data_IF_431106322021
#
_entry.id   IF_431106322021
#
_cell.length_a   1.000
_cell.length_b   1.000
_cell.length_c   1.000
_cell.angle_alpha   90.00
_cell.angle_beta   90.00
_cell.angle_gamma   90.00
#
_symmetry.space_group_name_H-M   'P 1'
#
loop_
_entity.id
_entity.type
_entity.pdbx_description
1 polymer ?
#
# COMPACT_ATOMS: atom_id res chain seq x y z
N UNK A 1 20.07 -21.32 0.51
CA UNK A 1 18.28 -21.40 -0.32
C UNK A 1 18.02 -19.76 -0.73
N UNK A 2 17.95 -19.58 -2.39
CA UNK A 2 17.48 -18.23 -2.36
C UNK A 2 16.05 -18.67 -3.02
N UNK A 3 15.21 -17.58 -2.75
CA UNK A 3 13.88 -17.69 -3.02
C UNK A 3 14.11 -16.95 -4.68
N UNK A 4 13.69 -18.12 -5.51
CA UNK A 4 13.75 -18.42 -7.01
C UNK A 4 12.37 -18.17 -7.77
N UNK A 5 11.54 -17.93 -7.00
CA UNK A 5 10.11 -17.91 -7.33
C UNK A 5 9.53 -16.32 -6.42
N UNK A 6 9.83 -14.99 -7.09
CA UNK A 6 9.17 -13.85 -6.76
C UNK A 6 7.74 -13.87 -7.45
N UNK A 7 6.92 -13.13 -6.41
CA UNK A 7 5.94 -12.69 -7.12
C UNK A 7 5.60 -11.25 -6.28
N UNK A 8 5.29 -9.92 -7.66
CA UNK A 8 5.17 -8.90 -6.85
C UNK A 8 3.89 -8.29 -7.38
N UNK A 9 3.00 -8.42 -6.27
CA UNK A 9 1.30 -8.01 -6.47
C UNK A 9 1.57 -6.39 -6.16
N UNK A 10 0.43 -6.01 -6.95
CA UNK A 10 0.19 -4.70 -6.47
C UNK A 10 -0.63 -3.77 -7.47
N UNK A 11 -1.65 -3.10 -6.88
CA UNK A 11 -2.57 -1.76 -7.73
C UNK A 11 -1.91 -1.72 -8.96
N UNK A 12 -2.89 -0.94 -10.44
CA UNK A 12 -2.10 -0.87 -11.25
C UNK A 12 -1.65 0.37 -11.07
N UNK A 13 -0.13 0.94 -11.86
CA UNK A 13 0.38 1.90 -12.13
C UNK A 13 1.18 2.24 -10.95
N UNK A 14 1.36 1.34 -9.69
CA UNK A 14 2.63 1.84 -8.49
C UNK A 14 3.81 1.61 -9.18
N UNK A 15 4.14 1.03 -11.00
CA UNK A 15 5.53 0.99 -11.35
C UNK A 15 5.86 -0.29 -11.70
N UNK A 16 4.88 -1.54 -11.56
CA UNK A 16 5.78 -3.25 -11.35
C UNK A 16 6.60 -3.10 -12.94
N UNK A 17 5.94 -2.74 -13.98
CA UNK A 17 6.71 -3.14 -15.21
C UNK A 17 8.13 -2.52 -15.24
N UNK A 18 7.94 -1.42 -14.45
CA UNK A 18 8.83 -0.17 -14.84
C UNK A 18 10.15 -1.15 -13.75
N UNK A 19 9.53 -1.63 -13.01
CA UNK A 19 10.44 -2.28 -11.53
C UNK A 19 11.46 -3.67 -12.83
N UNK A 20 10.32 -4.47 -13.23
CA UNK A 20 11.08 -5.37 -13.91
C UNK A 20 11.64 -5.29 -14.85
N UNK A 21 11.56 -4.19 -15.81
CA UNK A 21 12.62 -2.93 -16.81
C UNK A 21 14.07 -2.76 -15.63
N UNK A 22 13.73 -1.97 -14.54
CA UNK A 22 14.76 -1.93 -14.32
C UNK A 22 15.78 -3.35 -13.73
N UNK A 23 15.14 -3.85 -13.01
CA UNK A 23 15.78 -5.85 -12.97
C UNK A 23 16.38 -5.90 -14.05
N UNK A 24 15.87 -5.98 -15.69
CA UNK A 24 16.52 -6.67 -16.51
C UNK A 24 17.53 -5.54 -16.62
N UNK A 25 17.72 -4.31 -16.77
CA UNK A 25 18.80 -3.79 -16.85
C UNK A 25 19.75 -3.70 -15.81
N UNK A 26 19.74 -3.95 -14.72
CA UNK A 26 20.63 -4.37 -13.63
C UNK A 26 21.51 -5.51 -14.08
N UNK A 27 20.79 -6.68 -14.19
CA UNK A 27 20.98 -8.16 -14.73
C UNK A 27 22.09 -8.08 -15.65
N UNK A 28 21.77 -7.14 -16.92
CA UNK A 28 22.32 -6.89 -17.96
C UNK A 28 23.87 -6.07 -17.70
N UNK A 29 23.31 -4.75 -16.57
CA UNK A 29 24.83 -3.82 -16.96
C UNK A 29 25.65 -4.45 -15.60
N UNK A 30 25.15 -4.30 -14.59
CA UNK A 30 25.79 -4.56 -13.06
C UNK A 30 26.25 -6.16 -13.23
N UNK A 31 25.35 -7.17 -13.63
CA UNK A 31 25.41 -8.00 -13.58
C UNK A 31 26.43 -9.38 -14.41
N UNK A 32 26.50 -8.30 -15.46
CA UNK A 32 27.29 -8.69 -16.61
C UNK A 32 26.41 -10.18 -17.27
N UNK A 33 24.86 -10.14 -17.32
CA UNK A 33 24.50 -11.50 -17.40
C UNK A 33 24.24 -11.16 -18.91
N UNK A 34 24.50 -12.57 -20.13
CA UNK A 34 23.85 -12.38 -21.38
C UNK A 34 22.65 -11.84 -21.48
N UNK A 35 22.20 -11.27 -22.50
CA UNK A 35 20.86 -10.95 -23.01
C UNK A 35 20.37 -12.23 -23.46
N UNK A 36 20.54 -13.35 -23.73
CA UNK A 36 20.02 -14.83 -24.21
C UNK A 36 19.88 -15.66 -23.30
N UNK A 37 20.21 -14.87 -21.55
CA UNK A 37 19.90 -15.83 -20.51
C UNK A 37 18.81 -15.10 -19.74
N UNK A 38 18.30 -14.12 -20.79
CA UNK A 38 17.31 -12.99 -19.84
C UNK A 38 15.80 -13.08 -20.58
N UNK A 39 14.89 -13.83 -20.03
CA UNK A 39 13.55 -13.67 -21.00
C UNK A 39 12.58 -12.63 -19.98
N UNK A 40 12.09 -11.67 -21.38
CA UNK A 40 10.79 -10.67 -20.79
C UNK A 40 9.82 -11.09 -21.51
N UNK A 41 8.68 -11.08 -20.86
CA UNK A 41 7.56 -11.53 -21.43
C UNK A 41 6.06 -11.04 -21.37
N UNK A 42 4.92 -10.78 -21.94
CA UNK A 42 3.87 -9.94 -20.45
C UNK A 42 2.75 -11.06 -21.14
N UNK A 43 2.35 -11.71 -20.11
CA UNK A 43 0.64 -12.30 -20.18
C UNK A 43 -0.25 -11.76 -21.07
N UNK A 44 -0.66 -10.81 -21.06
CA UNK A 44 -1.65 -9.60 -21.65
C UNK A 44 -1.52 -10.18 -23.47
N UNK A 45 -0.18 -9.81 -23.64
CA UNK A 45 0.04 -9.83 -25.16
C UNK A 45 0.06 -11.53 -25.64
N UNK A 46 0.38 -12.21 -24.98
CA UNK A 46 0.59 -13.96 -25.14
C UNK A 46 -1.21 -13.97 -25.32
N UNK A 47 -2.11 -13.65 -24.79
CA UNK A 47 -3.36 -14.09 -24.86
C UNK A 47 -3.91 -13.44 -26.10
N UNK A 48 -3.69 -12.27 -26.79
CA UNK A 48 -4.01 -11.84 -28.00
C UNK A 48 -3.47 -12.50 -29.01
N UNK A 49 -1.91 -12.58 -28.65
CA UNK A 49 -1.57 -13.99 -30.12
C UNK A 49 -2.10 -15.48 -30.18
N UNK A 50 -1.97 -16.09 -29.24
CA UNK A 50 -2.47 -17.55 -29.86
C UNK A 50 -2.71 -18.31 -27.97
N UNK A 51 -3.21 -17.73 -27.06
CA UNK A 51 -3.17 -18.62 -26.07
C UNK A 51 -1.93 -19.36 -25.25
N UNK A 52 -1.20 -18.61 -25.92
CA UNK A 52 0.53 -19.97 -24.95
C UNK A 52 0.56 -19.60 -23.53
N UNK A 53 0.77 -20.41 -22.69
CA UNK A 53 1.23 -20.85 -21.44
C UNK A 53 2.53 -20.37 -21.08
N UNK A 54 2.70 -20.12 -19.56
CA UNK A 54 4.00 -19.25 -19.17
C UNK A 54 4.81 -20.40 -19.55
N UNK A 55 4.65 -22.02 -18.87
CA UNK A 55 5.17 -22.60 -19.17
C UNK A 55 5.90 -23.22 -20.93
N UNK A 56 4.84 -23.04 -21.83
CA UNK A 56 4.97 -23.39 -23.21
C UNK A 56 5.86 -22.58 -23.72
N UNK A 57 6.07 -21.35 -23.37
CA UNK A 57 6.21 -19.93 -23.83
C UNK A 57 8.26 -20.03 -22.91
N UNK A 58 8.02 -21.11 -21.63
CA UNK A 58 9.88 -21.17 -21.17
C UNK A 58 10.21 -21.59 -21.87
N UNK A 59 9.54 -23.40 -21.85
CA UNK A 59 9.81 -24.75 -22.57
C UNK A 59 10.55 -23.87 -24.21
N UNK A 60 9.69 -23.41 -24.79
CA UNK A 60 10.04 -22.80 -26.48
C UNK A 60 10.97 -22.40 -26.67
N UNK A 61 11.45 -21.06 -25.31
CA UNK A 61 12.58 -19.79 -25.11
C UNK A 61 14.18 -20.77 -24.94
N UNK A 62 13.69 -21.86 -24.05
CA UNK A 62 14.73 -22.93 -23.67
C UNK A 62 15.39 -23.78 -24.64
N UNK A 63 14.42 -24.10 -25.35
CA UNK A 63 14.88 -24.91 -26.98
C UNK A 63 15.32 -24.20 -28.22
N UNK A 64 15.06 -22.86 -27.65
CA UNK A 64 15.40 -22.12 -29.27
C UNK A 64 16.60 -21.61 -28.73
N UNK A 65 16.97 -21.06 -27.57
CA UNK A 65 18.31 -20.64 -27.58
C UNK A 65 19.05 -21.14 -26.52
N UNK A 66 18.84 -21.88 -25.45
CA UNK A 66 20.17 -22.83 -25.35
C UNK A 66 19.74 -24.64 -25.56
N UNK A 67 19.19 -24.82 -26.30
CA UNK A 67 19.02 -26.39 -27.51
C UNK A 67 18.82 -27.19 -25.51
N UNK A 68 17.84 -26.36 -24.77
CA UNK A 68 17.74 -27.43 -23.85
C UNK A 68 16.02 -27.33 -23.48
N UNK A 69 15.83 -28.14 -22.30
CA UNK A 69 14.34 -28.11 -21.75
C UNK A 69 14.38 -27.53 -20.30
N UNK A 70 13.45 -28.00 -19.51
CA UNK A 70 13.52 -27.10 -18.23
C UNK A 70 14.56 -28.23 -17.06
N UNK A 71 14.02 -29.62 -17.49
CA UNK A 71 14.93 -30.39 -16.45
C UNK A 71 16.24 -30.77 -17.02
N UNK A 72 16.76 -29.85 -18.14
CA UNK A 72 18.27 -30.50 -18.58
C UNK A 72 18.64 -29.50 -18.81
N UNK A 73 18.45 -27.68 -18.42
CA UNK A 73 18.50 -27.01 -18.27
C UNK A 73 20.37 -26.59 -17.02
N UNK A 74 21.29 -26.59 -17.47
CA UNK A 74 22.96 -26.69 -16.88
C UNK A 74 22.90 -25.22 -16.25
N UNK A 75 22.53 -24.44 -17.65
CA UNK A 75 22.86 -22.51 -17.27
C UNK A 75 21.61 -21.55 -16.25
N UNK A 76 22.38 -20.37 -15.45
CA UNK A 76 21.27 -19.99 -15.12
C UNK A 76 20.46 -18.77 -15.76
N UNK A 77 18.98 -19.27 -15.85
CA UNK A 77 18.72 -18.01 -16.75
C UNK A 77 17.44 -17.00 -16.00
N UNK A 78 16.98 -16.29 -16.02
CA UNK A 78 15.90 -15.19 -15.82
C UNK A 78 14.79 -15.15 -16.49
N UNK A 79 14.04 -14.98 -15.70
CA UNK A 79 12.58 -14.61 -16.77
C UNK A 79 11.39 -13.86 -15.70
N UNK A 80 11.47 -13.19 -16.44
CA UNK A 80 10.50 -11.67 -16.03
C UNK A 80 9.14 -11.99 -16.37
N UNK A 81 7.88 -12.30 -15.76
CA UNK A 81 6.93 -12.04 -16.50
C UNK A 81 6.20 -10.94 -16.14
N UNK A 82 5.31 -10.60 -17.09
CA UNK A 82 5.00 -9.27 -16.42
C UNK A 82 3.04 -9.31 -16.43
N UNK A 83 1.99 -8.78 -15.98
CA UNK A 83 0.44 -9.05 -16.04
C UNK A 83 0.29 -10.56 -16.26
N UNK A 84 0.55 -11.41 -15.30
CA UNK A 84 0.77 -12.41 -14.93
C UNK A 84 -0.96 -13.36 -14.46
N UNK A 85 -1.62 -12.36 -14.15
CA UNK A 85 -2.91 -12.94 -13.76
C UNK A 85 -3.49 -12.83 -15.18
N UNK A 86 -2.97 -13.01 -16.24
CA UNK A 86 -3.79 -13.37 -17.81
C UNK A 86 -3.74 -14.81 -18.26
N UNK A 87 -2.83 -15.54 -17.39
CA UNK A 87 -2.72 -16.78 -17.36
C UNK A 87 -3.14 -17.29 -16.09
N UNK A 88 -4.34 -18.40 -16.45
CA UNK A 88 -5.49 -18.64 -15.16
C UNK A 88 -4.48 -19.69 -14.41
N UNK A 89 -3.54 -20.37 -14.87
CA UNK A 89 -2.56 -21.03 -14.14
C UNK A 89 -1.23 -20.73 -14.10
N UNK A 90 -1.45 -19.66 -14.12
CA UNK A 90 0.50 -18.71 -13.96
C UNK A 90 0.98 -19.54 -12.62
N UNK A 91 0.26 -19.85 -11.46
CA UNK A 91 1.00 -20.09 -10.44
C UNK A 91 0.84 -21.76 -10.11
N UNK A 92 0.59 -22.59 -11.00
CA UNK A 92 0.71 -23.65 -11.54
C UNK A 92 2.04 -23.96 -12.15
N UNK A 93 2.12 -23.20 -13.46
CA UNK A 93 2.91 -23.15 -14.47
C UNK A 93 4.81 -22.29 -13.74
N UNK A 94 3.82 -21.31 -12.69
CA UNK A 94 5.63 -21.24 -12.12
C UNK A 94 6.26 -21.98 -10.79
N UNK A 95 5.17 -22.61 -10.39
CA UNK A 95 5.58 -24.21 -9.95
C UNK A 95 6.08 -25.19 -10.61
N UNK A 96 5.35 -25.45 -11.80
CA UNK A 96 6.17 -26.74 -12.44
C UNK A 96 7.67 -26.19 -13.24
N UNK A 97 7.95 -25.05 -13.39
CA UNK A 97 9.11 -24.44 -13.59
C UNK A 97 10.41 -24.35 -12.44
N UNK A 98 9.85 -24.26 -11.50
CA UNK A 98 10.33 -23.95 -9.95
C UNK A 98 11.12 -25.61 -9.71
N UNK A 99 9.91 -26.71 -9.92
CA UNK A 99 10.09 -27.98 -9.18
C UNK A 99 11.40 -28.58 -10.38
N UNK A 100 10.76 -28.21 -11.39
CA UNK A 100 11.46 -28.79 -12.56
C UNK A 100 13.44 -28.82 -13.01
N UNK A 101 13.55 -27.42 -12.20
CA UNK A 101 14.88 -27.03 -12.38
C UNK A 101 15.65 -26.06 -11.23
N UNK A 102 16.89 -26.18 -10.84
CA UNK A 102 17.04 -25.37 -9.97
C UNK A 102 17.76 -23.96 -11.13
N UNK A 103 18.22 -24.08 -12.00
CA UNK A 103 18.82 -22.76 -12.72
C UNK A 103 17.95 -21.71 -13.10
N UNK A 104 16.85 -21.78 -12.67
CA UNK A 104 15.55 -20.68 -13.30
C UNK A 104 15.57 -19.83 -12.05
N UNK A 105 15.14 -18.50 -12.15
CA UNK A 105 14.96 -17.29 -11.16
C UNK A 105 13.92 -16.62 -12.46
N UNK A 106 12.86 -16.51 -11.40
CA UNK A 106 11.71 -15.93 -11.76
C UNK A 106 11.35 -15.12 -11.42
N UNK A 107 11.07 -13.65 -11.64
CA UNK A 107 10.11 -12.88 -10.77
C UNK A 107 8.67 -12.71 -11.99
N UNK A 108 7.50 -12.43 -11.19
CA UNK A 108 5.94 -12.66 -11.67
C UNK A 108 5.59 -10.89 -11.35
N UNK A 109 4.88 -10.32 -12.39
CA UNK A 109 4.01 -9.04 -11.95
C UNK A 109 3.07 -9.20 -12.12
N UNK A 110 1.84 -8.42 -11.80
CA UNK A 110 0.61 -8.49 -11.98
C UNK A 110 -0.40 -7.55 -11.06
N UNK A 111 -1.47 -7.42 -11.54
CA UNK A 111 -2.88 -6.63 -10.73
C UNK A 111 -2.31 -7.48 -9.03
N UNK A 112 -3.09 -6.83 -7.70
CA UNK A 112 -3.44 -7.11 -6.67
C UNK A 112 -4.10 -8.93 -6.80
N UNK A 113 -4.91 -9.16 -7.95
CA UNK A 113 -5.79 -9.76 -8.26
C UNK A 113 -4.82 -11.14 -8.33
N UNK A 114 -3.66 -11.02 -8.47
CA UNK A 114 -2.54 -11.97 -8.24
C UNK A 114 -2.88 -13.27 -6.67
N UNK A 115 -3.02 -12.33 -5.90
CA UNK A 115 -2.79 -13.03 -4.57
C UNK A 115 -4.64 -13.85 -4.41
N UNK A 116 -5.46 -13.82 -5.19
CA UNK A 116 -6.45 -14.35 -5.31
C UNK A 116 -6.37 -15.95 -6.01
N UNK A 117 -5.39 -16.14 -6.49
CA UNK A 117 -4.96 -17.51 -7.52
C UNK A 117 -4.09 -18.08 -7.16
N UNK A 118 -3.79 -18.19 -5.89
CA UNK A 118 -2.56 -19.38 -5.62
C UNK A 118 -3.23 -20.40 -5.09
N UNK A 119 -3.00 -21.82 -5.38
CA UNK A 119 -3.14 -22.71 -4.34
C UNK A 119 -2.18 -22.63 -3.08
N UNK A 120 -2.73 -23.35 -1.96
CA UNK A 120 -1.59 -23.30 -0.94
C UNK A 120 -0.41 -24.16 -1.00
N UNK A 121 -0.17 -25.00 -2.19
CA UNK A 121 0.73 -25.71 -2.77
C UNK A 121 1.85 -24.90 -3.67
N UNK A 122 1.49 -23.90 -4.63
CA UNK A 122 1.65 -22.80 -4.95
C UNK A 122 2.87 -21.89 -3.80
N UNK A 123 2.00 -21.75 -3.39
CA UNK A 123 2.14 -20.59 -1.64
C UNK A 123 3.73 -21.16 -1.42
N UNK A 124 3.74 -22.10 -0.96
CA UNK A 124 5.10 -22.70 -0.39
C UNK A 124 6.45 -22.65 -0.91
N UNK A 125 6.32 -22.38 -2.16
CA UNK A 125 7.82 -22.14 -3.18
C UNK A 125 7.85 -20.93 -3.47
N UNK A 126 6.86 -19.83 -3.54
CA UNK A 126 7.10 -18.27 -4.00
C UNK A 126 7.36 -17.62 -2.75
N UNK A 127 8.05 -16.42 -2.93
CA UNK A 127 8.44 -15.12 -2.19
C UNK A 127 7.28 -14.42 -2.50
N UNK A 128 6.18 -13.69 -1.84
CA UNK A 128 5.46 -12.60 -2.21
C UNK A 128 5.98 -10.99 -2.10
N UNK A 129 6.42 -10.07 -2.86
CA UNK A 129 6.72 -8.89 -2.21
C UNK A 129 5.76 -8.16 -2.60
N UNK A 130 4.72 -7.36 -2.10
CA UNK A 130 4.13 -6.16 -2.50
C UNK A 130 4.31 -5.29 -2.93
N UNK A 131 4.19 -4.63 -3.79
CA UNK A 131 4.37 -3.22 -4.66
C UNK A 131 3.16 -2.30 -3.91
N UNK A 132 3.69 -1.37 -3.14
CA UNK A 132 2.37 -0.38 -2.60
C UNK A 132 2.50 0.73 -3.73
N UNK A 133 1.51 1.88 -2.85
CA UNK A 133 1.67 3.04 -3.74
C UNK A 133 2.89 3.79 -3.22
N UNK A 134 3.68 4.84 -3.35
CA UNK A 134 5.06 5.48 -3.12
C UNK A 134 4.80 5.77 -1.60
N UNK A 135 5.49 6.07 -0.88
CA UNK A 135 5.79 6.49 0.01
C UNK A 135 5.95 8.40 0.07
N UNK A 136 6.08 9.23 0.71
CA UNK A 136 6.20 10.32 0.58
C UNK A 136 8.28 10.49 0.15
N UNK A 137 8.75 9.18 1.47
CA UNK A 137 10.30 9.70 0.51
C UNK A 137 10.31 9.22 -0.65
N UNK A 138 9.49 7.87 -1.18
CA UNK A 138 9.53 7.60 -2.31
C UNK A 138 9.49 8.52 -3.44
N UNK A 139 8.35 9.17 -3.39
CA UNK A 139 8.40 10.27 -4.25
C UNK A 139 9.28 11.33 -4.29
N UNK A 140 9.66 12.04 -3.25
CA UNK A 140 10.77 13.26 -2.98
C UNK A 140 12.45 12.43 -3.92
N UNK A 141 12.65 11.02 -3.93
CA UNK A 141 13.91 10.34 -4.59
C UNK A 141 13.27 10.36 -6.03
N UNK A 142 12.37 9.72 -6.49
CA UNK A 142 11.91 9.89 -8.10
C UNK A 142 11.79 11.16 -8.25
N UNK A 143 11.35 12.26 -7.52
CA UNK A 143 11.08 13.65 -7.94
C UNK A 143 12.58 14.28 -8.21
N UNK A 144 13.66 14.46 -7.24
CA UNK A 144 14.61 15.43 -6.51
C UNK A 144 15.55 14.57 -6.91
N UNK A 145 16.01 13.26 -7.20
CA UNK A 145 16.86 12.66 -6.76
C UNK A 145 17.34 11.59 -5.95
N UNK A 146 18.31 10.73 -6.00
CA UNK A 146 18.34 9.15 -4.72
C UNK A 146 18.83 10.59 -3.35
N UNK A 147 18.39 10.23 -2.13
CA UNK A 147 19.06 10.79 -0.75
C UNK A 147 18.83 9.44 -0.20
N UNK A 148 20.11 8.74 1.01
CA UNK A 148 19.84 8.13 1.74
C UNK A 148 18.72 8.54 2.96
N UNK A 149 17.51 8.21 2.46
CA UNK A 149 16.95 7.79 3.95
C UNK A 149 16.91 7.05 5.00
N UNK A 150 18.06 7.18 6.07
CA UNK A 150 18.34 6.63 7.23
C UNK A 150 17.27 7.42 8.47
N UNK A 151 16.63 8.20 8.01
CA UNK A 151 15.61 8.83 9.10
C UNK A 151 14.43 7.88 9.55
N UNK A 152 13.67 6.91 8.36
CA UNK A 152 13.24 6.46 8.58
C UNK A 152 12.92 5.09 9.89
N UNK A 153 14.16 4.18 10.19
CA UNK A 153 14.21 3.93 11.69
C UNK A 153 14.34 4.56 12.44
N UNK A 154 15.07 5.95 12.71
CA UNK A 154 15.14 6.57 13.63
C UNK A 154 13.44 7.38 14.15
N UNK A 155 12.55 7.54 13.13
CA UNK A 155 11.80 7.63 13.05
C UNK A 155 10.96 7.15 14.07
N UNK A 156 11.08 5.46 13.26
CA UNK A 156 10.15 4.30 13.94
C UNK A 156 10.32 3.92 15.53
N UNK A 157 11.59 3.98 15.61
CA UNK A 157 12.53 4.02 17.09
C UNK A 157 11.76 4.78 17.93
N UNK A 158 11.61 6.42 17.29
CA UNK A 158 11.23 6.96 18.10
C UNK A 158 9.68 7.28 18.86
N UNK A 159 8.85 6.57 17.74
CA UNK A 159 7.30 6.62 18.07
C UNK A 159 7.39 5.51 18.82
N UNK A 160 7.99 4.23 18.76
CA UNK A 160 7.64 3.34 19.49
C UNK A 160 8.03 3.34 21.33
N UNK A 161 9.79 4.04 21.49
CA UNK A 161 10.29 3.61 22.27
C UNK A 161 10.61 5.25 23.07
N UNK A 162 9.97 6.10 22.29
CA UNK A 162 9.15 7.51 22.57
C UNK A 162 10.73 8.35 23.51
N UNK A 163 11.58 8.06 22.54
CA UNK A 163 12.90 8.39 22.99
C UNK A 163 13.87 10.00 21.92
N UNK A 164 13.55 10.84 22.62
CA UNK A 164 13.84 11.90 21.83
C UNK A 164 15.17 13.00 21.86
N UNK A 165 16.16 11.38 22.32
CA UNK A 165 17.75 12.24 22.72
C UNK A 165 18.43 12.84 21.26
N UNK A 166 18.02 12.39 20.14
CA UNK A 166 18.44 12.66 18.69
C UNK A 166 17.64 13.31 18.07
N UNK A 167 16.69 13.90 18.53
CA UNK A 167 15.57 14.94 17.67
C UNK A 167 16.19 16.16 16.84
N UNK A 168 17.11 16.91 17.44
CA UNK A 168 18.22 17.96 16.57
C UNK A 168 18.81 17.15 15.49
N UNK A 169 19.60 16.17 15.16
CA UNK A 169 20.47 15.42 14.25
C UNK A 169 19.23 15.17 13.25
N UNK A 170 18.49 14.19 13.73
CA UNK A 170 16.76 13.76 12.90
C UNK A 170 16.23 15.22 12.07
N UNK A 171 16.20 16.39 12.62
CA UNK A 171 15.91 17.55 11.94
C UNK A 171 16.68 18.07 11.36
N UNK A 172 17.76 18.58 11.31
CA UNK A 172 18.77 18.82 10.36
C UNK A 172 19.16 17.72 9.38
N UNK A 173 19.00 16.59 9.80
CA UNK A 173 19.00 15.62 8.19
C UNK A 173 18.04 15.56 7.37
N UNK A 174 16.37 15.92 7.86
CA UNK A 174 15.48 16.52 7.30
C UNK A 174 15.98 17.74 6.74
N UNK A 175 16.68 18.54 6.99
CA UNK A 175 16.77 19.79 6.87
C UNK A 175 17.58 19.79 5.25
N UNK A 176 18.73 19.08 5.78
CA UNK A 176 20.07 18.89 4.81
C UNK A 176 19.12 18.39 3.34
N UNK A 177 18.41 16.79 4.02
CA UNK A 177 17.48 16.73 2.37
C UNK A 177 16.60 17.70 1.63
N UNK A 178 15.90 18.49 2.43
CA UNK A 178 15.32 19.40 1.54
C UNK A 178 16.12 20.31 0.69
N UNK A 179 17.26 20.82 1.84
CA UNK A 179 17.78 22.00 0.90
C UNK A 179 19.04 21.53 0.07
N UNK A 180 19.29 20.04 -0.31
CA UNK A 180 20.10 19.45 -1.40
C UNK A 180 18.86 19.16 -2.90
N UNK A 181 17.99 19.36 -2.44
CA UNK A 181 17.01 19.77 -3.94
C UNK A 181 16.78 21.22 -4.22
N UNK A 182 16.58 20.93 -5.84
CA UNK A 182 16.78 22.03 -6.74
C UNK A 182 15.35 22.20 -6.46
N UNK A 183 14.96 23.98 -6.66
CA UNK A 183 13.62 23.78 -7.19
C UNK A 183 12.25 23.31 -6.30
N UNK A 184 12.78 23.13 -4.83
CA UNK A 184 11.70 22.28 -4.30
C UNK A 184 10.64 23.44 -4.16
N UNK A 185 9.50 23.14 -4.52
CA UNK A 185 8.17 23.22 -4.41
C UNK A 185 7.37 23.17 -2.64
N UNK A 186 7.07 24.19 -2.04
CA UNK A 186 6.92 24.35 -0.91
C UNK A 186 5.33 23.46 -0.70
N UNK A 187 4.37 23.49 -1.77
CA UNK A 187 3.13 22.71 -2.16
C UNK A 187 3.46 21.43 -2.09
N UNK A 188 4.69 21.07 -2.49
CA UNK A 188 5.01 19.37 -2.68
C UNK A 188 4.18 18.62 -1.56
N UNK A 189 4.48 18.98 -0.57
CA UNK A 189 3.48 17.65 0.91
C UNK A 189 2.01 17.71 0.41
N UNK A 190 1.86 18.99 0.12
CA UNK A 190 -0.34 19.06 0.04
C UNK A 190 -0.64 18.45 -1.94
N UNK A 191 0.66 18.39 -2.75
CA UNK A 191 0.51 17.79 -3.89
C UNK A 191 0.94 16.67 -4.14
N UNK A 192 1.43 16.00 -2.89
CA UNK A 192 1.21 14.13 -2.49
C UNK A 192 0.21 14.14 -2.05
N UNK A 193 -0.08 14.68 -0.55
CA UNK A 193 -1.70 14.46 -0.14
C UNK A 193 -2.40 14.24 -1.77
N UNK A 194 -2.81 14.64 -2.04
CA UNK A 194 -3.89 14.73 -3.44
C UNK A 194 -3.80 14.10 -4.34
N UNK A 195 -2.48 14.22 -4.79
CA UNK A 195 -1.73 13.64 -6.48
C UNK A 195 -0.92 12.56 -6.24
N UNK A 196 -0.78 12.34 -4.96
CA UNK A 196 0.93 11.32 -5.05
C UNK A 196 0.66 9.84 -5.01
N UNK A 197 1.57 9.12 -4.56
CA UNK A 197 1.76 7.73 -4.51
C UNK A 197 1.47 6.98 -6.01
N UNK A 198 1.46 7.46 -6.97
CA UNK A 198 1.81 6.60 -8.39
C UNK A 198 2.90 7.43 -9.08
N UNK A 199 3.80 6.71 -9.53
CA UNK A 199 5.12 7.21 -10.47
C UNK A 199 3.90 8.43 -11.56
N UNK A 200 3.46 7.94 -12.23
CA UNK A 200 2.46 8.84 -13.47
C UNK A 200 2.39 9.73 -12.95
N UNK A 201 2.23 10.27 -11.69
CA UNK A 201 1.64 12.16 -10.95
C UNK A 201 2.92 12.91 -11.31
N UNK A 202 3.88 12.53 -11.70
CA UNK A 202 5.31 13.08 -11.96
C UNK A 202 5.13 14.16 -13.36
N UNK A 203 4.75 12.77 -13.97
CA UNK A 203 4.70 14.02 -15.72
C UNK A 203 3.07 14.01 -16.55
N UNK A 204 2.60 15.21 -14.95
CA UNK A 204 1.01 14.83 -15.88
C UNK A 204 0.94 16.77 -14.88
N UNK A 205 -0.34 16.72 -15.78
CA UNK A 205 -1.11 18.13 -14.99
C UNK A 205 -2.13 17.35 -13.83
N UNK A 206 -2.77 18.15 -13.16
CA UNK A 206 -3.60 17.50 -12.09
C UNK A 206 -5.00 16.92 -13.00
N UNK A 207 -5.62 17.32 -13.70
CA UNK A 207 -6.67 16.82 -14.27
C UNK A 207 -6.05 15.44 -15.09
N UNK A 208 -5.27 15.84 -15.92
CA UNK A 208 -4.39 14.06 -16.18
C UNK A 208 -4.58 13.27 -14.99
N UNK A 209 -4.10 13.11 -14.43
CA UNK A 209 -3.77 12.61 -13.14
C UNK A 209 -5.07 11.95 -12.27
N UNK A 210 -5.96 12.90 -12.09
CA UNK A 210 -7.21 12.78 -11.81
C UNK A 210 -7.51 11.05 -12.62
N UNK A 211 -8.00 11.87 -14.03
CA UNK A 211 -8.75 11.42 -15.14
C UNK A 211 -7.68 9.08 -15.10
N UNK A 212 -6.38 9.98 -15.25
CA UNK A 212 -5.68 8.21 -15.14
C UNK A 212 -5.92 7.27 -13.37
N UNK A 213 -6.17 7.97 -12.27
CA UNK A 213 -6.42 7.55 -11.08
C UNK A 213 -8.28 6.81 -11.19
N UNK A 214 -8.88 7.89 -11.52
CA UNK A 214 -10.06 7.00 -12.04
C UNK A 214 -10.17 5.93 -12.96
N UNK A 215 -9.63 5.98 -14.19
CA UNK A 215 -9.23 5.08 -15.35
C UNK A 215 -8.59 3.44 -14.42
N UNK A 216 -7.84 3.91 -13.63
CA UNK A 216 -7.30 2.75 -12.96
C UNK A 216 -7.84 2.19 -11.89
N UNK A 217 -9.02 2.55 -10.87
CA UNK A 217 -9.87 2.01 -10.34
C UNK A 217 -10.99 1.53 -11.14
N UNK A 218 -11.48 2.45 -12.37
CA UNK A 218 -12.45 1.66 -13.35
C UNK A 218 -11.98 0.26 -13.43
N UNK A 219 -10.59 0.07 -14.26
CA UNK A 219 -10.10 -0.99 -14.61
C UNK A 219 -9.83 -2.28 -13.01
N UNK A 220 -9.32 -1.68 -12.26
CA UNK A 220 -9.66 -3.08 -11.07
C UNK A 220 -10.54 -3.39 -11.00
N UNK A 221 -12.63 -2.55 -11.11
CA UNK A 221 -13.38 -2.87 -11.17
C UNK A 221 -13.77 -3.54 -12.05
N UNK A 222 -13.63 -3.19 -13.25
CA UNK A 222 -14.51 -3.74 -14.56
C UNK A 222 -13.50 -4.82 -15.08
N UNK A 223 -12.52 -5.21 -14.98
CA UNK A 223 -11.41 -6.08 -15.67
C UNK A 223 -10.73 -7.25 -14.27
N UNK A 224 -9.99 -6.49 -13.71
CA UNK A 224 -9.48 -7.41 -12.58
C UNK A 224 -10.27 -7.97 -11.61
N UNK A 225 -11.36 -7.52 -11.06
CA UNK A 225 -13.15 -7.98 -10.60
C UNK A 225 -13.22 -9.10 -11.11
N UNK A 226 -13.75 -8.78 -12.45
CA UNK A 226 -14.40 -9.77 -13.67
C UNK A 226 -13.83 -10.95 -13.91
N UNK A 227 -12.08 -10.99 -13.95
CA UNK A 227 -11.76 -12.23 -13.80
C UNK A 227 -11.80 -13.30 -12.67
N UNK A 228 -12.19 -13.05 -11.73
CA UNK A 228 -12.72 -13.48 -10.17
C UNK A 228 -14.17 -14.57 -10.65
N UNK A 229 -14.11 -15.45 -10.25
CA UNK A 229 -14.73 -16.95 -10.30
C UNK A 229 -16.20 -15.59 -9.34
N UNK A 230 -16.88 -16.08 -9.98
CA UNK A 230 -18.71 -15.73 -9.31
C UNK A 230 -18.64 -14.12 -9.22
N UNK A 231 -17.93 -12.89 -9.86
CA UNK A 231 -18.56 -11.77 -10.03
C UNK A 231 -19.06 -11.63 -10.63
N UNK A 232 -20.31 -10.64 -10.97
CA UNK A 232 -20.87 -10.10 -11.95
C UNK A 232 -21.21 -9.17 -12.23
N UNK A 233 -21.78 -8.13 -12.67
CA UNK A 233 -22.23 -6.34 -12.65
C UNK A 233 -22.49 -6.13 -11.94
N UNK A 234 -23.73 -6.69 -11.25
CA UNK A 234 -24.22 -6.00 -9.89
C UNK A 234 -23.24 -5.84 -8.62
N UNK A 235 -22.22 -6.86 -9.09
CA UNK A 235 -21.27 -6.76 -8.14
C UNK A 235 -20.09 -6.30 -8.13
N UNK A 236 -19.80 -5.57 -9.13
CA UNK A 236 -19.45 -4.26 -9.47
C UNK A 236 -19.84 -3.40 -9.18
N UNK A 237 -20.71 -3.06 -9.51
CA UNK A 237 -21.65 -1.52 -9.07
C UNK A 237 -21.81 -1.37 -8.01
N UNK A 238 -22.09 -2.47 -7.20
CA UNK A 238 -21.65 -2.59 -5.88
C UNK A 238 -20.59 -1.88 -5.31
N UNK A 239 -19.20 -2.37 -6.40
CA UNK A 239 -17.85 -2.20 -5.07
C UNK A 239 -17.57 -0.36 -5.71
N UNK A 240 -18.36 -0.08 -6.98
CA UNK A 240 -17.97 1.56 -7.02
C UNK A 240 -18.81 2.01 -6.29
N UNK A 241 -20.22 1.53 -5.77
CA UNK A 241 -21.03 2.44 -4.92
C UNK A 241 -20.27 2.58 -3.52
N UNK A 242 -19.43 1.71 -2.86
CA UNK A 242 -18.69 1.77 -1.56
C UNK A 242 -17.50 2.20 -1.81
N UNK A 243 -16.79 2.17 -2.77
CA UNK A 243 -15.76 2.64 -2.96
C UNK A 243 -16.55 4.39 -3.41
N UNK A 244 -17.11 4.92 -3.67
CA UNK A 244 -17.78 6.41 -3.45
C UNK A 244 -18.06 6.38 -1.99
N UNK A 245 -18.38 5.77 -1.44
CA UNK A 245 -19.34 6.04 0.17
C UNK A 245 -17.96 6.33 0.76
N UNK A 246 -17.19 5.08 0.63
CA UNK A 246 -15.44 5.76 1.41
C UNK A 246 -15.27 6.98 1.13
N UNK A 247 -15.04 7.29 -0.14
CA UNK A 247 -14.33 8.59 -0.33
C UNK A 247 -15.18 9.70 0.34
N UNK A 248 -16.41 9.66 0.21
CA UNK A 248 -17.06 11.11 1.18
C UNK A 248 -17.05 10.77 2.74
N UNK A 249 -17.00 9.71 3.00
CA UNK A 249 -17.73 9.10 4.05
C UNK A 249 -16.25 10.23 5.28
N UNK A 250 -16.01 10.27 6.21
CA UNK A 250 -15.32 10.86 7.27
C UNK A 250 -14.67 9.37 7.81
N UNK A 251 -13.16 8.80 8.36
CA UNK A 251 -12.83 7.94 8.65
C UNK A 251 -13.65 7.22 9.93
N UNK A 252 -14.19 6.14 10.35
CA UNK A 252 -14.77 6.01 11.58
C UNK A 252 -15.57 4.75 10.85
N UNK A 253 -16.28 3.99 11.98
CA UNK A 253 -16.44 2.67 11.87
C UNK A 253 -17.23 2.13 11.08
N UNK A 254 -17.76 1.50 10.34
CA UNK A 254 -18.35 0.97 9.18
C UNK A 254 -18.53 -0.64 8.94
N UNK A 255 -20.10 -0.82 9.97
CA UNK A 255 -20.70 -2.18 10.26
C UNK A 255 -20.64 -2.65 9.00
N UNK A 256 -20.18 -4.35 8.21
CA UNK A 256 -21.54 -4.77 7.25
C UNK A 256 -22.77 -4.83 7.05
N UNK A 257 -23.21 -4.88 7.96
CA UNK A 257 -24.99 -4.42 8.35
C UNK A 257 -25.17 -3.00 7.97
N UNK A 258 -24.18 -2.51 8.09
CA UNK A 258 -24.68 -0.53 7.94
C UNK A 258 -24.53 -0.31 6.06
N UNK A 259 -23.71 -1.49 5.50
CA UNK A 259 -23.71 -1.26 4.23
C UNK A 259 -24.57 -2.19 3.65
N UNK A 260 -24.88 -3.23 4.41
CA UNK A 260 -25.92 -3.62 3.90
C UNK A 260 -27.20 -3.25 3.59
N UNK A 261 -27.47 -2.18 4.61
CA UNK A 261 -29.02 -1.87 4.57
C UNK A 261 -28.93 -0.21 3.86
N UNK A 262 -27.55 0.28 3.78
CA UNK A 262 -27.25 1.78 2.69
C UNK A 262 -27.63 1.31 1.56
N UNK A 263 -26.87 0.42 1.44
CA UNK A 263 -27.13 -0.08 -0.08
C UNK A 263 -28.44 -0.83 -0.24
N UNK A 264 -29.16 -1.55 0.25
CA UNK A 264 -29.96 -2.71 0.00
C UNK A 264 -29.35 -3.71 -0.45
N UNK A 265 -28.54 -4.50 -0.15
CA UNK A 265 -27.57 -5.34 -0.81
C UNK A 265 -27.36 -6.44 0.74
N UNK A 266 -27.73 -7.79 0.13
CA UNK A 266 -27.14 -8.82 0.98
C UNK A 266 -25.65 -8.63 1.69
N UNK A 267 -25.94 -9.03 2.88
CA UNK A 267 -24.30 -9.05 3.82
C UNK A 267 -23.39 -9.87 3.22
N UNK A 268 -24.06 -10.77 2.90
CA UNK A 268 -22.73 -11.68 2.37
C UNK A 268 -22.08 -11.47 1.11
N UNK A 269 -22.96 -10.31 -0.09
CA UNK A 269 -21.91 -9.63 -1.04
C UNK A 269 -21.22 -8.61 -0.99
N UNK A 270 -21.74 -8.12 0.32
CA UNK A 270 -20.84 -6.58 1.07
C UNK A 270 -19.73 -7.32 1.29
N UNK A 271 -19.71 -7.95 2.23
CA UNK A 271 -18.39 -9.31 2.87
C UNK A 271 -17.65 -9.30 1.64
N UNK A 272 -18.44 -9.83 0.53
CA UNK A 272 -17.48 -10.43 -0.99
C UNK A 272 -16.52 -9.39 -0.91
N UNK A 273 -17.49 -8.18 -1.39
CA UNK A 273 -17.42 -6.96 -2.60
C UNK A 273 -15.66 -6.62 -1.28
N UNK A 274 -15.92 -6.20 -0.26
CA UNK A 274 -15.06 -5.54 0.54
C UNK A 274 -13.83 -6.33 1.06
N UNK A 275 -13.81 -7.75 0.86
CA UNK A 275 -12.84 -8.62 0.74
C UNK A 275 -11.83 -8.47 -0.68
N UNK A 276 -12.79 -8.38 -1.75
CA UNK A 276 -12.18 -8.08 -2.85
C UNK A 276 -11.53 -6.84 -2.99
N UNK A 277 -11.80 -5.55 -2.91
CA UNK A 277 -11.46 -4.24 -2.97
C UNK A 277 -10.07 -4.53 -2.01
N UNK A 278 -10.09 -5.18 -0.76
CA UNK A 278 -8.48 -5.38 -0.25
C UNK A 278 -8.22 -6.25 -1.01
N UNK A 279 -8.09 -7.00 -1.07
CA UNK A 279 -7.36 -8.28 -2.39
C UNK A 279 -6.44 -6.79 -3.25
N UNK A 280 -7.68 -6.28 -3.82
CA UNK A 280 -7.29 -5.42 -4.85
C UNK A 280 -6.11 -4.29 -4.55
N UNK A 281 -6.02 -3.86 -3.08
CA UNK A 281 -5.60 -2.83 -2.47
C UNK A 281 -5.29 -1.72 -2.77
N UNK A 282 -6.79 -1.39 -3.24
CA UNK A 282 -7.49 -0.32 -3.50
C UNK A 282 -7.81 0.22 -2.05
N UNK A 283 -8.34 -0.63 -0.97
CA UNK A 283 -8.75 -0.26 0.34
C UNK A 283 -8.07 -1.32 1.74
N UNK A 284 -8.00 -0.75 2.76
CA UNK A 284 -7.59 -1.82 3.52
C UNK A 284 -8.45 -1.36 5.20
N UNK A 285 -8.66 -2.22 5.85
CA UNK A 285 -9.47 -2.15 6.95
C UNK A 285 -8.27 -1.93 8.03
N UNK A 286 -8.67 -0.91 9.13
CA UNK A 286 -8.13 -1.01 10.43
C UNK A 286 -9.04 -2.04 11.67
N UNK A 287 -8.42 -2.58 12.47
CA UNK A 287 -9.30 -3.45 13.59
C UNK A 287 -9.70 -2.35 14.79
N UNK A 288 -10.62 -2.54 15.75
CA UNK A 288 -10.38 -2.54 16.80
C UNK A 288 -9.38 -2.52 17.86
N UNK A 289 -9.37 -1.45 18.77
CA UNK A 289 -8.01 -2.00 19.64
C UNK A 289 -9.05 -2.92 20.86
N UNK A 290 -8.92 -3.99 20.74
CA UNK A 290 -9.84 -4.61 22.32
C UNK A 290 -9.41 -6.44 21.99
N UNK A 291 -9.87 -7.20 22.83
CA UNK A 291 -9.53 -8.63 22.93
C UNK A 291 -9.54 -9.06 21.82
N UNK A 292 -9.14 -10.13 21.27
CA UNK A 292 -9.64 -10.85 19.73
C UNK A 292 -10.30 -11.34 19.58
N UNK A 293 -11.23 -11.80 20.58
CA UNK A 293 -12.46 -12.79 20.94
C UNK A 293 -13.08 -11.23 20.20
N UNK A 294 -13.21 -9.92 21.05
CA UNK A 294 -13.92 -9.02 20.72
C UNK A 294 -14.11 -8.28 19.20
N UNK A 295 -12.97 -8.40 18.71
CA UNK A 295 -12.35 -7.76 17.40
C UNK A 295 -13.15 -8.51 16.74
N UNK A 296 -13.54 -10.11 16.23
CA UNK A 296 -14.12 -10.77 15.05
C UNK A 296 -15.63 -10.09 15.08
N UNK A 297 -16.41 -9.59 15.65
CA UNK A 297 -17.93 -9.04 16.13
C UNK A 297 -18.12 -7.68 15.56
N UNK A 298 -16.86 -6.93 16.18
CA UNK A 298 -16.76 -5.02 15.94
C UNK A 298 -16.45 -4.58 14.41
N UNK A 299 -17.31 -3.48 14.10
CA UNK A 299 -17.20 -2.94 13.00
C UNK A 299 -15.74 -2.91 12.79
N UNK A 300 -15.08 -2.33 11.23
CA UNK A 300 -13.72 -2.03 11.28
C UNK A 300 -14.08 -0.48 10.93
N UNK A 301 -12.63 0.06 10.68
CA UNK A 301 -13.01 1.44 10.00
C UNK A 301 -12.26 1.22 8.53
N UNK A 302 -12.54 1.97 7.49
CA UNK A 302 -11.85 1.36 5.85
C UNK A 302 -11.07 2.39 6.00
N UNK A 303 -9.89 2.12 5.38
CA UNK A 303 -9.15 3.20 4.63
C UNK A 303 -8.60 3.56 2.81
N UNK A 304 -8.05 3.87 2.07
CA UNK A 304 -8.00 4.05 1.08
C UNK A 304 -6.32 3.51 1.04
N UNK A 305 -6.02 2.70 0.15
CA UNK A 305 -3.97 2.24 0.06
C UNK A 305 -3.56 3.91 0.19
N UNK A 306 -4.52 4.65 -0.39
CA UNK A 306 -3.14 6.25 -0.53
C UNK A 306 -4.26 7.30 -0.43
N UNK A 307 -3.94 8.45 0.39
CA UNK A 307 -4.93 9.88 0.22
C UNK A 307 -5.19 10.39 -1.07
N UNK A 308 -4.52 10.23 -1.91
CA UNK A 308 -4.49 10.48 -3.25
C UNK A 308 -5.61 9.34 -4.31
N UNK A 309 -5.79 8.47 -4.01
CA UNK A 309 -7.03 7.78 -3.84
C UNK A 309 -8.45 8.18 -4.14
N UNK A 310 -8.44 8.59 -2.34
CA UNK A 310 -9.59 9.12 -1.75
C UNK A 310 -9.55 10.60 -2.68
N UNK A 311 -8.80 11.29 -2.63
CA UNK A 311 -9.30 13.03 -3.22
C UNK A 311 -9.43 12.79 -4.45
N UNK A 312 -9.01 11.81 -5.47
CA UNK A 312 -9.31 11.96 -6.87
C UNK A 312 -10.52 11.33 -7.35
N UNK A 313 -11.15 10.56 -6.65
CA UNK A 313 -12.41 9.58 -6.08
C UNK A 313 -13.39 10.66 -6.00
N UNK A 314 -12.89 11.61 -5.07
CA UNK A 314 -14.12 12.91 -4.82
C UNK A 314 -14.45 13.73 -5.89
N UNK A 315 -12.95 14.75 -5.94
CA UNK A 315 -12.53 15.32 -7.46
C UNK A 315 -13.94 14.56 -8.46
N UNK A 316 -13.79 13.31 -9.12
CA UNK A 316 -14.11 12.95 -10.18
C UNK A 316 -15.94 12.65 -9.95
N UNK A 317 -16.49 12.37 -8.64
CA UNK A 317 -17.53 12.44 -8.42
C UNK A 317 -18.66 14.12 -8.31
N UNK A 318 -18.04 14.81 -8.42
CA UNK A 318 -18.16 16.32 -7.83
C UNK A 318 -18.77 16.73 -7.27
N UNK A 319 -19.83 17.98 -6.98
CA UNK A 319 -20.66 18.47 -6.11
C UNK A 319 -20.19 18.41 -4.50
N UNK A 320 -18.69 17.89 -4.13
CA UNK A 320 -17.54 18.24 -3.11
C UNK A 320 -17.48 19.73 -2.78
N UNK A 321 -18.57 20.53 -1.93
CA UNK A 321 -18.07 21.69 -0.90
C UNK A 321 -17.40 21.21 0.08
N UNK A 322 -15.95 21.60 -0.12
CA UNK A 322 -15.58 21.14 1.16
C UNK A 322 -15.85 22.73 1.96
N UNK A 323 -16.73 22.64 3.04
CA UNK A 323 -16.74 23.95 3.84
C UNK A 323 -15.53 24.47 4.80
N UNK A 324 -14.44 23.87 4.93
CA UNK A 324 -13.10 23.49 5.52
C UNK A 324 -12.09 22.93 4.79
N UNK A 325 -10.88 23.34 4.23
CA UNK A 325 -9.85 23.01 3.31
C UNK A 325 -9.39 22.53 4.53
N UNK A 326 -8.70 23.03 5.75
CA UNK A 326 -8.12 22.56 7.03
C UNK A 326 -8.51 21.27 7.75
N UNK A 327 -9.71 21.02 7.17
CA UNK A 327 -10.42 19.74 7.79
C UNK A 327 -10.47 18.78 7.33
N UNK A 328 -10.77 19.16 5.92
CA UNK A 328 -10.77 18.30 4.46
C UNK A 328 -9.03 17.49 4.62
N UNK A 329 -8.07 18.29 4.51
CA UNK A 329 -6.48 18.21 4.43
C UNK A 329 -6.67 17.29 5.98
N UNK A 330 -6.88 17.27 6.80
CA UNK A 330 -6.89 16.62 8.18
C UNK A 330 -7.16 15.02 7.97
N UNK A 331 -8.25 14.84 6.94
CA UNK A 331 -8.68 13.57 6.47
C UNK A 331 -7.56 12.78 5.34
N UNK A 332 -7.42 13.70 4.44
CA UNK A 332 -6.25 13.05 4.00
C UNK A 332 -5.19 12.69 4.66
N UNK A 333 -4.66 13.41 5.37
CA UNK A 333 -3.44 13.33 6.52
C UNK A 333 -3.48 12.50 7.24
N UNK A 334 -4.99 11.71 8.08
CA UNK A 334 -5.35 10.74 8.84
C UNK A 334 -5.34 9.30 7.25
N UNK A 335 -5.79 9.26 6.42
CA UNK A 335 -5.68 8.38 5.76
C UNK A 335 -4.36 8.30 5.06
N UNK A 336 -3.38 8.90 4.89
CA UNK A 336 -2.03 8.75 4.98
C UNK A 336 -1.11 8.49 6.51
N UNK A 337 -1.16 8.96 7.49
CA UNK A 337 -0.75 7.64 8.50
C UNK A 337 -1.25 6.71 8.51
N UNK A 338 -2.83 6.05 8.49
CA UNK A 338 -3.34 4.59 8.45
C UNK A 338 -2.21 4.09 7.34
N UNK A 339 -2.33 4.50 5.97
CA UNK A 339 -1.52 3.61 5.07
C UNK A 339 -0.27 3.56 5.38
N UNK A 340 0.32 4.18 6.36
CA UNK A 340 2.28 4.24 6.54
C UNK A 340 2.31 3.19 7.46
N UNK A 341 1.46 3.22 8.75
CA UNK A 341 1.41 2.06 9.59
C UNK A 341 0.82 0.57 8.92
N UNK A 342 0.02 0.57 7.90
CA UNK A 342 -0.62 -0.54 6.98
C UNK A 342 0.65 -0.94 6.07
N UNK A 343 1.65 -0.48 5.50
CA UNK A 343 2.33 -0.30 4.58
C UNK A 343 3.70 -0.64 5.57
N UNK A 344 4.11 -0.54 6.85
CA UNK A 344 4.72 -0.78 7.51
C UNK A 344 4.81 -2.12 8.18
N UNK A 345 3.61 -2.69 8.50
CA UNK A 345 3.44 -4.00 9.18
C UNK A 345 3.44 -4.47 7.95
N UNK A 346 3.21 -4.94 6.41
CA UNK A 346 3.34 -5.15 5.63
C UNK A 346 5.15 -5.31 5.05
N UNK A 347 5.55 -4.83 5.47
CA UNK A 347 6.82 -4.82 4.51
C UNK A 347 8.06 -5.24 5.71
N UNK A 348 7.98 -5.05 6.78
CA UNK A 348 9.20 -4.98 7.95
C UNK A 348 9.04 -6.97 8.27
N UNK A 349 8.09 -7.35 8.03
CA UNK A 349 8.02 -8.37 8.97
C UNK A 349 8.07 -8.10 10.68
N UNK A 350 8.05 -7.33 11.12
CA UNK A 350 8.42 -6.87 12.44
C UNK A 350 6.68 -6.51 12.88
N UNK A 351 6.53 -7.60 14.10
CA UNK A 351 4.94 -7.62 14.20
C UNK A 351 4.63 -6.04 14.44
N UNK A 352 4.12 -4.96 13.91
CA UNK A 352 3.82 -3.78 14.20
C UNK A 352 2.56 -3.71 13.69
N UNK A 353 1.48 -3.09 14.38
CA UNK A 353 0.09 -3.47 14.31
C UNK A 353 -0.63 -2.15 14.78
N UNK A 354 -1.47 -1.24 13.38
CA UNK A 354 -2.55 -0.35 13.93
C UNK A 354 -3.85 -0.62 14.40
N UNK A 355 -4.26 0.11 15.21
CA UNK A 355 -5.49 -0.41 15.49
C UNK A 355 -6.68 0.82 15.47
N UNK A 356 -7.93 0.83 15.95
CA UNK A 356 -8.85 2.21 16.01
C UNK A 356 -8.83 2.41 17.56
N UNK A 357 -9.01 3.42 18.51
CA UNK A 357 -9.94 2.92 19.58
C UNK A 357 -10.88 3.01 19.76
N UNK A 358 -11.24 2.16 20.74
CA UNK A 358 -12.50 1.42 20.81
C UNK A 358 -13.14 1.90 22.28
N UNK A 359 -12.32 2.84 22.99
CA UNK A 359 -12.03 2.49 24.58
C UNK A 359 -13.58 3.66 24.98
N UNK A 360 -13.80 4.56 24.22
CA UNK A 360 -15.05 5.11 24.79
C UNK A 360 -16.32 5.28 24.32
N UNK A 361 -16.91 4.38 23.86
CA UNK A 361 -18.26 3.58 23.42
C UNK A 361 -19.33 4.31 24.65
N UNK A 362 -18.92 4.71 25.87
CA UNK A 362 -19.82 5.10 26.62
C UNK A 362 -19.63 6.23 27.14
N UNK A 363 -18.90 7.28 27.20
CA UNK A 363 -18.26 8.30 27.80
C UNK A 363 -18.54 9.41 26.93
N UNK A 364 -19.30 10.62 27.18
CA UNK A 364 -18.95 11.77 25.73
C UNK A 364 -17.65 12.32 25.67
N UNK A 365 -16.27 11.61 26.01
CA UNK A 365 -15.33 11.84 24.97
C UNK A 365 -14.84 11.49 23.81
N UNK A 366 -14.28 11.89 22.78
CA UNK A 366 -13.86 11.61 21.91
C UNK A 366 -12.63 10.99 21.60
N UNK A 367 -12.54 9.74 21.15
CA UNK A 367 -11.57 8.81 21.25
C UNK A 367 -10.09 9.18 20.24
N UNK A 368 -8.75 8.66 20.40
CA UNK A 368 -7.67 8.98 19.40
C UNK A 368 -8.00 8.33 18.25
N UNK A 369 -7.49 9.02 17.23
CA UNK A 369 -7.32 8.60 15.98
C UNK A 369 -7.40 6.67 15.44
N UNK A 370 -5.48 6.59 16.06
CA UNK A 370 -5.41 5.71 16.28
C UNK A 370 -4.46 4.83 17.28
N UNK A 371 -4.71 3.42 17.91
CA UNK A 371 -3.23 3.24 18.61
C UNK A 371 -2.18 1.88 17.28
N UNK A 372 -1.28 2.48 17.97
CA UNK A 372 -0.14 1.46 17.51
C UNK A 372 0.34 0.79 18.22
N UNK A 373 0.80 -0.58 17.91
CA UNK A 373 1.44 -1.08 19.14
C UNK A 373 2.68 -2.32 18.37
N UNK A 374 3.85 -2.38 18.66
CA UNK A 374 4.63 -3.12 18.08
C UNK A 374 5.17 -4.49 19.71
N UNK A 375 4.42 -5.73 18.71
CA UNK A 375 4.49 -6.91 19.66
C UNK A 375 3.42 -6.84 20.67
N UNK A 376 4.38 -7.62 21.78
CA UNK A 376 3.76 -7.20 23.42
C UNK A 376 3.84 -5.85 23.82
N UNK A 377 4.44 -4.80 23.09
CA UNK A 377 4.64 -4.43 23.99
C UNK A 377 3.35 -2.86 24.37
N UNK A 378 4.31 -1.70 25.36
CA UNK A 378 2.27 -0.75 25.09
C UNK A 378 2.23 -0.46 24.04
N UNK A 379 1.14 -0.31 24.21
CA UNK A 379 0.18 0.44 22.65
C UNK A 379 0.64 1.73 22.90
N UNK A 380 0.59 2.64 21.69
CA UNK A 380 0.58 3.96 21.71
C UNK A 380 -0.07 4.65 20.97
N UNK A 381 -0.73 5.78 21.85
CA UNK A 381 -2.43 6.28 21.28
C UNK A 381 -1.60 7.77 19.94
N UNK A 382 -2.16 7.44 19.05
CA UNK A 382 -1.57 8.70 18.10
C UNK A 382 -3.18 9.18 17.35
N UNK A 383 -2.73 10.98 18.03
CA UNK A 383 -3.86 11.49 17.36
C UNK A 383 -3.35 12.34 15.83
N UNK A 384 -4.41 12.88 14.97
CA UNK A 384 -3.87 13.35 14.02
C UNK A 384 -4.75 14.16 13.51
N UNK A 385 -4.08 15.78 12.96
CA UNK A 385 -4.68 17.16 12.64
C UNK A 385 -3.48 17.39 11.90
N UNK A 386 -4.86 18.46 10.66
CA UNK A 386 -4.41 19.53 10.60
C UNK A 386 -4.19 20.99 10.79
N UNK A 387 -4.50 21.17 12.39
CA UNK A 387 -4.81 22.16 12.89
C UNK A 387 -4.28 22.12 14.58
N UNK A 388 -4.94 22.87 15.51
CA UNK A 388 -4.92 22.97 17.04
C UNK A 388 -5.64 21.84 17.27
N UNK A 389 -5.47 20.99 18.02
CA UNK A 389 -6.39 20.23 19.04
C UNK A 389 -6.32 20.31 20.98
N UNK A 390 -7.33 19.60 21.19
CA UNK A 390 -6.99 19.55 22.61
C UNK A 390 -5.89 18.10 22.62
N UNK A 391 -5.39 18.81 24.09
CA UNK A 391 -4.17 17.91 24.22
C UNK A 391 -5.49 16.52 25.56
N UNK A 392 -6.47 16.94 26.00
CA UNK A 392 -7.20 15.96 26.45
C UNK A 392 -7.47 14.54 25.79
N UNK A 393 -7.43 14.48 24.73
CA UNK A 393 -7.77 13.06 24.15
C UNK A 393 -6.52 12.00 24.05
N UNK A 394 -5.62 12.27 23.82
CA UNK A 394 -4.48 11.62 23.74
C UNK A 394 -4.25 11.52 25.25
N UNK A 395 -3.95 12.36 25.85
CA UNK A 395 -3.97 12.63 27.72
C UNK A 395 -4.80 11.38 28.54
N UNK A 396 -5.74 11.47 28.06
CA UNK A 396 -7.00 10.10 28.48
C UNK A 396 -6.13 8.84 28.17
N UNK A 397 -6.08 8.58 26.88
CA UNK A 397 -5.50 7.36 26.12
C UNK A 397 -4.46 7.16 26.45
N UNK A 398 -3.09 7.55 26.53
CA UNK A 398 -2.62 7.74 27.41
C UNK A 398 -2.28 6.85 28.90
N UNK A 399 -3.50 6.95 29.85
CA UNK A 399 -3.63 6.60 30.51
C UNK A 399 -4.16 5.42 30.86
N UNK A 400 -5.70 5.72 29.70
CA UNK A 400 -6.59 4.51 29.60
C UNK A 400 -5.70 2.98 29.07
N UNK A 401 -4.96 2.96 28.02
CA UNK A 401 -4.10 2.12 27.61
C UNK A 401 -2.92 1.93 28.61
N UNK A 402 -2.46 2.49 30.04
CA UNK A 402 -1.47 2.68 30.42
C UNK A 402 0.15 3.00 29.62
N UNK A 403 0.18 3.64 28.35
CA UNK A 403 1.29 4.24 27.69
C UNK A 403 2.58 4.57 28.20
N UNK A 404 3.33 4.76 27.68
CA UNK A 404 4.49 5.79 28.30
C UNK A 404 4.37 6.66 27.56
N UNK A 405 4.03 7.43 26.46
CA UNK A 405 4.20 8.29 25.82
C UNK A 405 2.87 8.30 25.13
N UNK A 406 2.49 9.20 24.11
CA UNK A 406 1.18 9.31 22.95
C UNK A 406 1.89 10.33 21.89
N UNK A 407 1.38 10.44 20.60
CA UNK A 407 2.03 11.15 19.81
C UNK A 407 0.80 12.08 19.32
N UNK A 408 1.19 13.05 18.58
CA UNK A 408 0.29 14.29 18.04
C UNK A 408 0.85 14.76 16.59
N UNK A 409 0.11 14.05 15.67
CA UNK A 409 0.80 14.12 14.28
C UNK A 409 0.21 15.62 14.08
N UNK A 410 0.41 16.35 13.54
CA UNK A 410 -0.04 17.81 13.45
C UNK A 410 0.70 19.44 12.86
N UNK A 411 0.35 20.03 12.23
CA UNK A 411 0.91 21.34 12.02
C UNK A 411 0.98 22.26 13.48
N UNK A 412 0.87 22.00 14.84
CA UNK A 412 0.91 22.82 15.84
C UNK A 412 2.21 23.00 16.37
N UNK A 413 3.33 22.54 16.05
CA UNK A 413 4.70 22.52 15.80
C UNK A 413 5.34 22.21 14.61
N UNK A 414 6.28 23.10 14.43
CA UNK A 414 7.22 23.30 13.47
C UNK A 414 8.38 22.06 13.27
N UNK A 415 8.42 21.76 14.60
CA UNK A 415 9.99 21.19 14.96
C UNK A 415 9.31 19.46 15.97
N UNK A 416 9.90 18.54 16.02
CA UNK A 416 9.71 17.73 16.93
C UNK A 416 10.00 17.95 18.52
N UNK A 417 8.97 18.05 18.97
CA UNK A 417 8.72 18.42 20.42
C UNK A 417 8.06 17.68 21.30
N UNK A 418 8.76 17.10 22.31
CA UNK A 418 8.25 16.51 23.74
C UNK A 418 7.65 17.31 24.55
N UNK A 419 6.14 17.25 25.10
CA UNK A 419 5.97 18.16 26.46
C UNK A 419 5.50 17.16 27.27
N UNK A 420 6.09 17.16 28.77
CA UNK A 420 5.58 15.78 29.44
C UNK A 420 5.86 13.87 28.94
N UNK A 421 4.76 13.32 28.65
CA UNK A 421 4.56 12.44 28.10
C UNK A 421 3.70 11.93 26.76
N UNK A 422 4.14 13.59 25.66
CA UNK A 422 3.36 13.45 24.47
C UNK A 422 4.47 14.37 23.53
N UNK A 423 4.88 13.32 22.36
CA UNK A 423 5.69 13.75 21.00
C UNK A 423 4.89 14.30 19.87
N UNK A 424 4.85 15.73 19.78
CA UNK A 424 4.39 16.26 18.42
C UNK A 424 5.03 15.90 17.63
N UNK A 425 4.98 15.33 16.46
CA UNK A 425 5.62 15.20 15.34
C UNK A 425 4.88 15.87 13.46
N UNK A 426 5.53 16.85 13.58
CA UNK A 426 4.77 17.53 12.11
C UNK A 426 4.57 16.45 11.04
N UNK A 427 3.63 16.62 10.21
CA UNK A 427 3.23 15.91 9.06
C UNK A 427 4.16 15.67 8.29
N UNK A 428 5.22 16.14 7.95
CA UNK A 428 6.09 16.10 6.56
C UNK A 428 7.43 15.78 7.64
N UNK A 429 7.63 15.52 8.91
CA UNK A 429 8.81 15.11 9.33
C UNK A 429 8.29 13.61 9.68
N UNK A 430 6.80 13.41 9.91
CA UNK A 430 6.67 12.05 9.87
C UNK A 430 6.81 11.20 8.70
N UNK A 431 5.68 11.72 7.41
CA UNK A 431 6.12 10.98 6.17
C UNK A 431 7.43 10.65 5.77
N UNK A 432 8.89 10.92 6.18
CA UNK A 432 10.12 10.10 6.37
C UNK A 432 9.80 8.99 6.87
N UNK A 433 8.65 8.68 7.64
CA UNK A 433 8.77 7.03 8.16
C UNK A 433 8.67 6.15 6.53
#
# INVERSE_FOLDING_TARGET
NINRFLVLPGVRDVGKTTLLFQVYEYLLKERGISPENILYFSCDRLKKIGNADIFSVVNSYLETYHNSIIETLSKPVFILIDEAQYDKEWALNGKLIFDGTKNIFMIFSGSSALKLSYSPDAARRLLNIPIYPLTYSEHLKLKYGNFKNDISESLIQMIFDGNVQNIAELERRIINIYSSFSNYDMSEWKNFLEFGGFPSSFYQNTNDITKKIVDMVDKVVTTDMANIEGINNDTQYLAFQILNFFAFQNPGEVSKGSLSNHFDAKIALVTKVLNILEKTQLIFHIEPFTSSVKRTTKPYEYFFATSSLKHNLILNIGNATFEDETAYLGKLLETYVASSFHDLDNKNHINYKIYYDDSNKKSSGKNVDFIVQRGLEKPIPIEVSCGKKDKSQIKRAISTYNSSHGIIISNTKSNIVKEDNIIYLPPETFAFM
#
